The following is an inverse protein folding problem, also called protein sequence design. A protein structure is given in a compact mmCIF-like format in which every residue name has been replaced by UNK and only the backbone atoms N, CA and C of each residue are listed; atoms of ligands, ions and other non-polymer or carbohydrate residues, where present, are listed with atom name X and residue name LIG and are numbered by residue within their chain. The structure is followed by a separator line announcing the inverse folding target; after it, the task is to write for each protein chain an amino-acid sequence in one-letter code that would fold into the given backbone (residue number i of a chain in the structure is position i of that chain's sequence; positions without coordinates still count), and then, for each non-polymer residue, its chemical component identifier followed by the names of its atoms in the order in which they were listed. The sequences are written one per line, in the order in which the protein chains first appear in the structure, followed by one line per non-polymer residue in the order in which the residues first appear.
data_IF_911350912695
#
_entry.id   IF_911350912695
#
_cell.length_a   1.000
_cell.length_b   1.000
_cell.length_c   1.000
_cell.angle_alpha   90.00
_cell.angle_beta   90.00
_cell.angle_gamma   90.00
#
_symmetry.space_group_name_H-M   'P 1'
#
loop_
_entity.id
_entity.type
_entity.pdbx_description
1 polymer ?
#
# COMPACT_ATOMS: atom_id res chain seq x y z
N UNK A 1 -13.92 -21.38 8.56
CA UNK A 1 -13.13 -21.24 10.00
C UNK A 1 -14.04 -20.66 10.58
N UNK A 2 -14.12 -20.32 11.87
CA UNK A 2 -14.43 -19.35 12.66
C UNK A 2 -13.41 -19.55 14.09
N UNK A 3 -13.09 -18.40 14.41
CA UNK A 3 -12.37 -18.31 15.55
C UNK A 3 -12.69 -17.31 16.52
N UNK A 4 -12.86 -17.36 17.58
CA UNK A 4 -13.40 -16.50 18.64
C UNK A 4 -12.14 -15.62 19.24
N UNK A 5 -12.49 -14.31 19.24
CA UNK A 5 -11.17 -13.36 19.59
C UNK A 5 -12.52 -12.35 20.52
N UNK A 6 -11.57 -11.91 21.45
CA UNK A 6 -11.71 -11.06 22.44
C UNK A 6 -11.63 -9.80 21.72
N UNK A 7 -12.16 -8.51 22.12
CA UNK A 7 -12.10 -6.86 21.88
C UNK A 7 -11.84 -6.55 23.40
N UNK A 8 -10.50 -5.95 23.09
CA UNK A 8 -9.96 -5.21 24.10
C UNK A 8 -10.82 -4.35 24.62
N UNK A 9 -10.51 -3.06 25.98
CA UNK A 9 -11.26 -1.74 26.26
C UNK A 9 -10.76 -1.09 24.70
N UNK A 10 -9.60 -0.91 24.69
CA UNK A 10 -9.30 -0.20 23.45
C UNK A 10 -9.51 -0.45 21.87
N UNK A 11 -10.42 -1.10 21.75
CA UNK A 11 -11.06 -1.86 20.43
C UNK A 11 -9.94 -2.65 19.99
N UNK A 12 -9.20 -3.13 20.36
CA UNK A 12 -8.10 -3.70 19.82
C UNK A 12 -8.40 -5.17 19.62
N UNK A 13 -8.57 -6.13 18.16
CA UNK A 13 -8.35 -7.33 18.15
C UNK A 13 -7.05 -8.05 17.58
N UNK A 14 -6.65 -9.37 18.47
CA UNK A 14 -5.76 -9.96 17.96
C UNK A 14 -6.44 -10.83 17.34
N UNK A 15 -5.44 -10.49 16.04
CA UNK A 15 -5.81 -11.82 14.95
C UNK A 15 -5.06 -13.02 15.32
N UNK A 16 -5.51 -14.10 15.22
CA UNK A 16 -4.84 -15.19 15.21
C UNK A 16 -4.17 -15.95 14.29
N UNK A 17 -3.16 -16.23 14.51
CA UNK A 17 -2.07 -16.70 13.32
C UNK A 17 -2.83 -17.72 11.84
N UNK A 18 -3.95 -18.39 12.31
CA UNK A 18 -4.55 -19.24 11.73
C UNK A 18 -5.41 -18.55 10.37
N UNK A 19 -6.25 -17.23 11.17
CA UNK A 19 -6.82 -15.98 10.40
C UNK A 19 -6.26 -14.99 9.18
N UNK A 20 -4.89 -15.13 10.07
CA UNK A 20 -4.21 -13.77 9.43
C UNK A 20 -3.39 -14.73 8.50
N UNK A 21 -3.20 -15.73 8.37
CA UNK A 21 -2.51 -16.90 7.19
C UNK A 21 -3.63 -17.10 5.87
N UNK A 22 -4.92 -16.92 6.46
CA UNK A 22 -5.80 -17.26 5.28
C UNK A 22 -6.09 -16.29 4.72
N UNK A 23 -6.52 -14.77 5.58
CA UNK A 23 -6.69 -13.75 5.04
C UNK A 23 -5.59 -12.80 4.18
N UNK A 24 -4.63 -13.62 4.51
CA UNK A 24 -2.89 -12.97 3.66
C UNK A 24 -2.29 -12.09 4.22
N UNK A 25 -2.36 -11.77 5.27
CA UNK A 25 -1.88 -11.00 6.90
C UNK A 25 -0.79 -11.06 7.15
N UNK A 26 0.24 -11.79 5.93
CA UNK A 26 1.82 -11.62 6.43
C UNK A 26 2.38 -10.89 7.51
N UNK A 27 2.46 -9.59 6.78
CA UNK A 27 3.25 -9.14 8.13
C UNK A 27 2.59 -7.68 8.08
N UNK A 28 2.70 -6.78 8.84
CA UNK A 28 2.37 -5.59 9.57
C UNK A 28 2.32 -4.59 8.46
N UNK A 29 1.44 -3.48 8.75
CA UNK A 29 0.91 -2.45 7.62
C UNK A 29 -0.28 -2.03 8.07
N UNK A 30 -0.50 -0.77 6.95
CA UNK A 30 -1.74 -0.12 7.51
C UNK A 30 -2.97 -1.03 6.49
N UNK A 31 -4.25 -0.93 7.31
CA UNK A 31 -5.45 -1.49 6.31
C UNK A 31 -6.53 -0.77 6.38
N UNK A 32 -7.53 -0.85 5.36
CA UNK A 32 -8.75 -0.24 5.10
C UNK A 32 -9.67 -1.20 5.48
N UNK A 33 -10.27 -0.34 6.69
CA UNK A 33 -11.71 -1.44 7.01
C UNK A 33 -12.85 0.07 6.63
N UNK A 34 -13.52 -0.88 6.42
CA UNK A 34 -14.93 -0.63 5.70
C UNK A 34 -16.34 -1.34 7.19
N UNK A 35 -17.45 -0.12 7.11
CA UNK A 35 -18.65 -1.40 7.98
C UNK A 35 -19.47 -1.64 6.76
N UNK A 36 -20.16 -2.85 6.77
CA UNK A 36 -20.78 -2.98 5.33
C UNK A 36 -21.74 -4.52 6.74
N UNK A 37 -23.29 -3.82 6.16
CA UNK A 37 -24.51 -4.74 6.81
C UNK A 37 -23.93 -5.14 7.95
N UNK A 38 -23.52 -4.47 9.30
CA UNK A 38 -23.60 -4.82 10.69
C UNK A 38 -21.82 -5.69 10.74
N UNK A 39 -21.15 -5.65 9.80
CA UNK A 39 -19.99 -6.14 9.76
C UNK A 39 -19.10 -5.40 9.48
N UNK A 40 -17.39 -5.54 9.96
CA UNK A 40 -16.16 -4.89 9.71
C UNK A 40 -15.42 -5.98 8.72
N UNK A 41 -15.26 -5.31 7.81
CA UNK A 41 -14.94 -5.79 6.42
C UNK A 41 -13.20 -5.19 6.51
N UNK A 42 -11.93 -6.01 6.92
CA UNK A 42 -10.64 -5.23 6.72
C UNK A 42 -10.00 -5.77 5.74
N UNK A 43 -9.29 -4.97 4.91
CA UNK A 43 -8.94 -5.80 3.29
C UNK A 43 -7.17 -4.53 3.46
N UNK A 44 -6.26 -4.93 3.38
CA UNK A 44 -4.92 -4.68 2.78
C UNK A 44 -5.04 -3.48 2.29
N UNK A 45 -4.46 -2.39 2.75
CA UNK A 45 -4.45 -1.04 1.70
C UNK A 45 -3.24 -1.68 0.73
N UNK A 46 -3.95 -1.52 -0.78
CA UNK A 46 -3.12 -2.08 -1.85
C UNK A 46 -1.78 -0.72 -2.17
N UNK A 47 -0.78 -0.55 -2.70
CA UNK A 47 -0.01 -0.19 -2.66
C UNK A 47 -0.15 1.11 -3.68
N UNK A 48 0.65 2.07 -4.12
CA UNK A 48 0.51 2.93 -4.88
C UNK A 48 0.76 1.90 -6.50
N UNK A 49 -0.22 1.93 -6.82
CA UNK A 49 -0.12 1.53 -8.20
C UNK A 49 0.87 1.75 -9.37
N UNK A 50 1.49 1.23 -10.33
CA UNK A 50 2.05 1.95 -11.27
C UNK A 50 1.79 3.26 -11.81
N UNK A 51 0.87 3.34 -12.05
CA UNK A 51 0.24 4.50 -12.51
C UNK A 51 0.51 6.31 -11.64
N UNK A 52 0.15 5.75 -10.07
CA UNK A 52 0.67 6.65 -9.23
C UNK A 52 2.13 7.33 -9.19
N UNK A 53 2.87 6.48 -9.36
CA UNK A 53 4.57 6.22 -9.66
C UNK A 53 4.62 7.01 -11.03
N UNK A 54 4.18 7.00 -11.95
CA UNK A 54 4.24 7.56 -13.46
C UNK A 54 3.81 8.99 -13.12
N UNK A 55 3.17 9.62 -12.38
CA UNK A 55 2.95 10.74 -11.79
C UNK A 55 4.13 11.46 -10.75
N UNK A 56 4.75 11.07 -10.09
CA UNK A 56 6.11 11.11 -9.48
C UNK A 56 7.26 11.07 -9.88
N UNK A 57 7.73 10.74 -10.87
CA UNK A 57 8.85 10.96 -11.56
C UNK A 57 8.51 11.63 -13.12
N UNK A 58 7.01 12.45 -12.79
CA UNK A 58 7.26 13.56 -14.39
C UNK A 58 7.91 15.10 -14.37
N UNK A 59 8.69 14.73 -15.21
CA UNK A 59 9.94 16.11 -15.13
C UNK A 59 9.12 17.10 -15.40
N UNK A 60 9.35 18.21 -14.61
CA UNK A 60 8.87 19.48 -14.70
C UNK A 60 9.23 20.03 -15.57
N UNK A 61 10.82 20.44 -15.99
CA UNK A 61 11.38 20.88 -16.65
C UNK A 61 11.55 19.90 -17.94
N UNK A 62 10.86 19.73 -18.95
CA UNK A 62 11.74 18.46 -19.65
C UNK A 62 12.51 19.36 -21.20
N UNK A 63 13.80 18.88 -20.81
CA UNK A 63 15.01 18.75 -22.04
C UNK A 63 14.56 18.72 -23.36
N UNK A 64 14.14 19.80 -24.24
CA UNK A 64 14.45 19.10 -25.74
C UNK A 64 15.13 18.17 -26.09
N UNK A 65 14.45 17.15 -26.84
CA UNK A 65 15.61 15.56 -27.01
C UNK A 65 16.72 16.04 -27.82
N UNK A 66 16.50 16.87 -28.63
CA UNK A 66 17.67 18.09 -29.69
C UNK A 66 18.38 18.55 -28.49
N UNK A 67 18.90 18.65 -27.34
CA UNK A 67 19.58 19.82 -26.44
C UNK A 67 19.89 18.37 -25.89
N UNK A 68 19.59 17.06 -25.97
CA UNK A 68 19.99 16.58 -24.36
C UNK A 68 21.89 16.38 -24.51
N UNK A 69 22.31 16.20 -25.11
CA UNK A 69 23.92 16.20 -25.42
C UNK A 69 24.28 17.18 -24.41
N UNK A 70 23.86 18.68 -24.74
CA UNK A 70 24.78 20.17 -23.91
C UNK A 70 24.55 19.29 -22.20
N UNK A 71 23.27 18.88 -22.14
CA UNK A 71 22.87 18.40 -20.57
C UNK A 71 24.21 16.97 -20.12
N UNK A 72 24.70 16.44 -20.46
CA UNK A 72 25.23 15.25 -20.50
C UNK A 72 26.82 15.22 -20.65
N UNK A 73 27.62 15.49 -18.95
CA UNK A 73 28.67 15.16 -18.69
C UNK A 73 29.33 14.21 -19.20
N UNK A 74 30.44 14.08 -20.22
CA UNK A 74 31.04 13.15 -20.96
C UNK A 74 32.83 13.06 -20.62
N UNK A 75 32.58 13.98 -19.08
CA UNK A 75 34.21 14.09 -19.06
C UNK A 75 34.64 13.07 -17.91
N UNK A 76 33.66 12.08 -17.50
CA UNK A 76 34.03 10.25 -17.16
C UNK A 76 34.32 9.13 -17.99
#
# INVERSE_FOLDING_TARGET
MQTIATITPKFQIHLPKAIREKAGFLTHGPVVMRADKGKIVIEKRKGKGILALAGAFRVKHPIPVENIRDYIDYSR
#
